data_IF_270077275658
#
_entry.id   IF_270077275658
#
_cell.length_a   1.000
_cell.length_b   1.000
_cell.length_c   1.000
_cell.angle_alpha   90.00
_cell.angle_beta   90.00
_cell.angle_gamma   90.00
#
_symmetry.space_group_name_H-M   'P 1'
#
loop_
_entity.id
_entity.type
_entity.pdbx_description
1 polymer ?
#
# COMPACT_ATOMS: atom_id res chain seq x y z
N UNK A 1 -71.55 41.78 -3.65
CA UNK A 1 -70.11 41.05 -3.26
C UNK A 1 -69.08 40.97 -4.07
N UNK A 2 -68.09 41.35 -3.38
CA UNK A 2 -66.58 41.47 -4.68
C UNK A 2 -66.13 39.96 -4.30
N UNK A 3 -65.97 39.37 -5.16
CA UNK A 3 -64.96 38.01 -4.99
C UNK A 3 -63.82 38.29 -4.99
N UNK A 4 -62.66 37.95 -3.34
CA UNK A 4 -61.38 37.74 -3.89
C UNK A 4 -60.88 36.29 -4.62
N UNK A 5 -59.94 37.10 -5.47
CA UNK A 5 -59.67 36.08 -6.54
C UNK A 5 -57.96 35.89 -5.67
N UNK A 6 -57.73 35.02 -4.91
CA UNK A 6 -56.16 34.48 -4.43
C UNK A 6 -55.82 33.26 -5.40
N UNK A 7 -54.43 34.12 -6.21
CA UNK A 7 -53.27 33.27 -6.68
C UNK A 7 -52.51 32.51 -5.11
N UNK A 8 -52.44 31.40 -5.46
CA UNK A 8 -51.57 30.84 -5.05
C UNK A 8 -50.37 30.16 -6.16
N UNK A 9 -48.95 30.54 -5.91
CA UNK A 9 -48.46 30.54 -6.59
C UNK A 9 -47.43 29.39 -6.24
N UNK A 10 -47.48 27.85 -6.66
CA UNK A 10 -47.08 26.92 -6.42
C UNK A 10 -45.91 26.40 -7.10
N UNK A 11 -44.87 26.87 -6.16
CA UNK A 11 -42.92 26.79 -6.42
C UNK A 11 -43.07 25.14 -6.95
N UNK A 12 -42.70 25.13 -7.59
CA UNK A 12 -42.45 23.44 -7.84
C UNK A 12 -40.59 23.48 -7.64
N UNK A 13 -40.11 23.04 -6.84
CA UNK A 13 -39.18 22.58 -6.44
C UNK A 13 -38.89 21.47 -6.81
N UNK A 14 -38.00 21.37 -8.43
CA UNK A 14 -37.80 20.50 -8.90
C UNK A 14 -36.58 19.96 -8.25
N UNK A 15 -36.51 19.02 -7.64
CA UNK A 15 -35.71 18.22 -6.75
C UNK A 15 -34.69 17.44 -8.18
N UNK A 16 -34.04 18.24 -8.63
CA UNK A 16 -33.21 17.51 -10.26
C UNK A 16 -31.59 16.50 -8.88
N UNK A 17 -32.46 15.78 -8.78
CA UNK A 17 -31.54 14.89 -8.14
C UNK A 17 -30.29 14.59 -8.42
N UNK A 18 -29.29 15.64 -9.00
CA UNK A 18 -28.05 15.60 -9.55
C UNK A 18 -27.44 14.10 -9.50
N UNK A 19 -27.70 13.08 -10.74
CA UNK A 19 -26.49 12.17 -10.81
C UNK A 19 -25.51 12.25 -10.76
N UNK A 20 -24.66 12.42 -9.50
CA UNK A 20 -23.14 12.33 -9.90
C UNK A 20 -22.70 11.44 -10.99
N UNK A 21 -22.07 12.05 -12.25
CA UNK A 21 -21.79 11.46 -13.55
C UNK A 21 -20.85 10.08 -12.80
N UNK A 22 -20.65 9.28 -13.79
CA UNK A 22 -20.42 8.22 -13.62
C UNK A 22 -18.87 7.78 -13.52
N UNK A 23 -18.44 9.37 -14.28
CA UNK A 23 -16.77 9.81 -13.97
C UNK A 23 -16.25 10.06 -12.96
N UNK A 24 -17.56 10.63 -11.94
CA UNK A 24 -16.76 10.59 -10.88
C UNK A 24 -15.88 9.57 -9.59
N UNK A 25 -16.58 8.40 -10.34
CA UNK A 25 -16.76 6.79 -9.65
C UNK A 25 -15.32 6.45 -9.70
N UNK A 26 -14.78 6.32 -11.21
CA UNK A 26 -14.32 5.69 -12.08
C UNK A 26 -12.73 5.84 -11.33
N UNK A 27 -12.20 4.48 -10.65
CA UNK A 27 -10.43 4.84 -10.33
C UNK A 27 -9.95 4.35 -11.60
N UNK A 28 -8.82 4.85 -11.79
CA UNK A 28 -7.76 4.77 -12.73
C UNK A 28 -6.32 4.67 -12.44
N UNK A 29 -6.56 3.36 -11.78
CA UNK A 29 -5.44 2.94 -10.99
C UNK A 29 -4.11 2.34 -11.67
N UNK A 30 -2.65 2.59 -10.86
CA UNK A 30 -1.83 2.02 -10.97
C UNK A 30 -1.02 1.67 -10.19
N UNK A 31 -0.43 0.81 -10.13
CA UNK A 31 0.76 -0.25 -8.89
C UNK A 31 1.72 -0.86 -9.68
N UNK A 32 3.06 0.30 -8.74
CA UNK A 32 4.46 0.05 -8.86
C UNK A 32 5.01 -0.16 -7.63
N UNK A 33 6.34 -0.50 -7.88
CA UNK A 33 7.26 -0.55 -6.85
C UNK A 33 7.52 1.23 -6.26
N UNK A 34 8.04 1.47 -5.10
CA UNK A 34 8.46 3.12 -4.72
C UNK A 34 9.55 2.99 -5.37
N UNK A 35 10.46 3.93 -6.05
CA UNK A 35 11.78 4.51 -6.69
C UNK A 35 12.60 4.26 -5.54
N UNK A 36 14.00 3.92 -6.09
CA UNK A 36 15.02 4.61 -5.21
C UNK A 36 15.13 5.71 -5.57
N UNK A 37 15.95 6.21 -4.09
CA UNK A 37 16.59 7.90 -3.80
C UNK A 37 17.05 7.83 -5.23
N UNK A 38 17.92 7.65 -5.77
CA UNK A 38 18.92 8.10 -7.14
C UNK A 38 17.62 8.23 -8.31
N UNK A 39 16.56 7.35 -8.34
CA UNK A 39 15.80 7.61 -9.67
C UNK A 39 14.43 8.54 -9.26
N UNK A 40 14.30 9.08 -7.74
CA UNK A 40 13.06 9.79 -7.49
C UNK A 40 12.77 10.61 -8.63
N UNK A 41 13.80 11.47 -9.41
CA UNK A 41 13.36 12.73 -10.59
C UNK A 41 12.92 12.06 -11.50
N UNK A 42 13.27 11.06 -12.18
CA UNK A 42 12.31 10.12 -13.19
C UNK A 42 11.60 9.77 -12.60
N UNK A 43 10.87 9.10 -11.69
CA UNK A 43 9.92 8.55 -11.04
C UNK A 43 8.81 9.97 -10.63
N UNK A 44 9.25 11.45 -10.71
CA UNK A 44 8.34 12.45 -10.59
C UNK A 44 8.01 12.79 -11.64
N UNK A 45 8.42 13.05 -12.60
CA UNK A 45 8.48 13.47 -14.04
C UNK A 45 7.56 11.96 -14.92
N UNK A 46 7.91 10.99 -14.18
CA UNK A 46 7.06 9.18 -14.88
C UNK A 46 5.63 10.13 -13.98
N UNK A 47 5.41 10.42 -13.04
CA UNK A 47 4.20 10.54 -12.10
C UNK A 47 3.48 11.88 -13.22
N UNK A 48 4.12 13.06 -13.33
CA UNK A 48 3.79 13.91 -14.28
C UNK A 48 3.56 13.96 -15.32
N UNK A 49 3.84 13.56 -15.99
CA UNK A 49 3.98 13.16 -17.48
C UNK A 49 2.94 12.42 -17.74
N UNK A 50 3.15 11.03 -17.61
CA UNK A 50 2.73 9.81 -17.87
C UNK A 50 1.24 9.52 -17.33
N UNK A 51 1.68 9.60 -15.94
CA UNK A 51 0.03 9.06 -15.29
C UNK A 51 -0.86 9.85 -15.24
N UNK A 52 -0.41 11.11 -14.70
CA UNK A 52 -1.48 12.16 -14.60
C UNK A 52 -1.62 12.80 -16.33
N UNK A 53 -1.15 12.41 -17.28
CA UNK A 53 -0.84 13.08 -18.51
C UNK A 53 -2.07 11.90 -19.29
N UNK A 54 -1.87 10.81 -18.77
CA UNK A 54 -2.95 9.50 -19.10
C UNK A 54 -3.80 9.41 -18.75
N UNK A 55 -4.49 10.59 -16.92
CA UNK A 55 -5.64 10.73 -16.78
C UNK A 55 -5.40 9.13 -15.00
N UNK A 56 -4.49 8.93 -14.86
CA UNK A 56 -4.92 7.84 -13.69
C UNK A 56 -4.77 8.63 -12.34
N UNK A 57 -5.44 8.52 -11.55
CA UNK A 57 -5.92 9.18 -10.63
C UNK A 57 -5.82 8.51 -9.16
N UNK A 58 -5.24 7.34 -9.20
CA UNK A 58 -5.10 6.41 -8.24
C UNK A 58 -3.32 5.71 -8.85
N UNK A 59 -2.57 5.99 -7.27
CA UNK A 59 -1.34 5.16 -7.34
C UNK A 59 -0.75 4.51 -6.13
N UNK A 60 -1.16 2.96 -6.56
CA UNK A 60 -0.46 1.87 -5.20
C UNK A 60 1.22 2.32 -5.58
N UNK A 61 1.61 2.60 -4.69
CA UNK A 61 2.95 2.52 -4.37
C UNK A 61 3.69 1.68 -3.50
N UNK A 62 4.28 0.03 -3.69
CA UNK A 62 5.12 -0.70 -2.65
C UNK A 62 6.06 -0.08 -2.51
N UNK A 63 5.92 0.31 -1.01
CA UNK A 63 7.24 0.65 -0.75
C UNK A 63 7.97 -0.31 0.51
N UNK A 64 6.90 -1.55 0.82
CA UNK A 64 7.82 -2.11 1.88
C UNK A 64 8.75 -2.02 2.55
N UNK A 65 9.90 -1.91 3.00
CA UNK A 65 11.10 -1.64 3.57
C UNK A 65 11.82 -0.54 2.95
N UNK A 66 11.68 0.07 1.90
CA UNK A 66 12.41 1.35 1.10
C UNK A 66 11.79 2.46 1.57
N UNK A 67 11.83 2.48 3.04
CA UNK A 67 11.99 4.22 3.52
C UNK A 67 12.55 3.93 4.59
N UNK A 68 12.75 5.21 4.89
CA UNK A 68 13.78 5.34 6.15
C UNK A 68 12.75 5.29 7.93
N UNK A 69 12.43 4.05 8.02
CA UNK A 69 10.93 4.14 9.45
C UNK A 69 11.94 4.57 10.54
N UNK A 70 11.50 5.36 11.25
CA UNK A 70 11.89 5.97 12.33
C UNK A 70 11.92 4.76 14.00
N UNK A 71 10.64 3.94 13.72
CA UNK A 71 10.21 2.74 14.79
C UNK A 71 11.02 2.35 14.53
N UNK A 72 10.73 1.50 13.71
CA UNK A 72 12.21 0.27 13.63
C UNK A 72 13.39 0.03 12.39
N UNK A 73 14.13 1.10 13.09
CA UNK A 73 15.60 1.70 12.26
C UNK A 73 16.31 0.37 11.49
N UNK A 74 16.25 -0.65 11.97
CA UNK A 74 16.73 -1.89 11.77
C UNK A 74 15.71 -2.69 10.61
N UNK A 75 15.00 -2.48 10.25
CA UNK A 75 13.97 -3.38 9.19
C UNK A 75 14.30 -2.69 8.20
N UNK A 76 14.56 -0.98 7.84
CA UNK A 76 15.62 -0.41 6.39
C UNK A 76 15.83 -1.18 6.23
N UNK A 77 15.48 -0.56 4.03
CA UNK A 77 16.53 -1.56 3.52
C UNK A 77 17.69 -0.07 2.88
N UNK A 78 18.96 -0.53 2.78
CA UNK A 78 20.24 0.16 2.56
C UNK A 78 19.95 1.47 1.80
N UNK A 79 19.00 1.18 1.04
CA UNK A 79 18.54 3.06 -0.19
C UNK A 79 17.49 3.03 -0.44
N UNK A 80 17.31 3.06 1.18
CA UNK A 80 15.57 3.27 1.50
C UNK A 80 15.27 4.84 0.93
N UNK A 81 14.21 5.59 1.03
CA UNK A 81 13.43 6.91 0.98
C UNK A 81 13.34 7.81 2.24
N UNK A 82 14.17 8.66 2.05
CA UNK A 82 14.06 9.45 3.01
C UNK A 82 12.60 10.35 2.82
N UNK A 83 12.42 10.89 4.42
CA UNK A 83 11.27 11.66 4.67
C UNK A 83 10.92 12.80 3.89
N UNK A 84 12.02 13.29 3.59
CA UNK A 84 12.07 14.65 2.40
C UNK A 84 11.58 13.83 1.23
N UNK A 85 12.25 12.82 0.65
CA UNK A 85 11.84 12.37 -0.52
C UNK A 85 10.57 11.99 -0.52
N UNK A 86 9.82 11.42 0.55
CA UNK A 86 8.27 10.82 0.20
C UNK A 86 7.65 12.34 0.51
N UNK A 87 7.78 13.26 1.25
CA UNK A 87 6.80 14.32 0.47
C UNK A 87 7.22 15.28 -0.18
N UNK A 88 7.90 14.55 -1.26
CA UNK A 88 8.11 15.00 -2.89
C UNK A 88 7.10 14.03 -3.56
N UNK A 89 7.15 12.57 -3.21
CA UNK A 89 5.97 11.80 -3.82
C UNK A 89 4.85 12.66 -3.28
N UNK A 90 4.05 12.71 -2.31
CA UNK A 90 2.98 12.94 -1.91
C UNK A 90 2.34 14.40 -2.10
N UNK A 91 3.56 15.77 -2.33
CA UNK A 91 3.78 16.62 -3.35
C UNK A 91 3.03 16.82 -4.50
N UNK A 92 3.93 16.36 -5.33
CA UNK A 92 3.59 16.07 -6.47
C UNK A 92 2.25 14.93 -7.04
N UNK A 93 2.03 13.96 -5.87
CA UNK A 93 0.99 13.73 -6.02
C UNK A 93 -0.66 14.16 -5.91
N UNK A 94 -0.49 14.96 -4.86
CA UNK A 94 -1.58 15.87 -4.55
C UNK A 94 -1.85 17.14 -6.07
N UNK A 95 -0.43 17.34 -6.38
CA UNK A 95 -0.63 18.70 -7.60
C UNK A 95 -1.35 18.07 -8.52
N UNK A 96 -1.09 16.66 -8.93
CA UNK A 96 -1.69 16.21 -10.34
C UNK A 96 -3.43 15.39 -10.12
N UNK A 97 -3.81 15.51 -9.00
CA UNK A 97 -5.09 14.89 -8.19
C UNK A 97 -4.76 13.61 -8.66
N UNK A 98 -3.84 12.60 -8.16
CA UNK A 98 -3.30 11.14 -8.11
C UNK A 98 -3.75 11.28 -6.35
N UNK A 99 -4.49 10.05 -5.84
CA UNK A 99 -4.54 9.58 -4.89
C UNK A 99 -3.20 8.40 -4.28
N UNK A 100 -2.66 8.63 -3.67
CA UNK A 100 -1.05 7.42 -3.54
C UNK A 100 -1.64 7.35 -2.56
N UNK A 101 -1.69 5.89 -2.35
CA UNK A 101 -1.23 4.99 -1.64
C UNK A 101 -0.54 3.89 -1.17
N UNK A 102 0.04 3.58 -0.22
CA UNK A 102 1.59 3.03 0.20
C UNK A 102 1.07 1.48 0.23
N UNK A 103 1.71 1.08 0.24
CA UNK A 103 1.26 -0.42 0.59
C UNK A 103 2.94 -0.94 1.21
N UNK A 104 2.97 -1.83 2.20
CA UNK A 104 3.43 -3.23 2.84
C UNK A 104 2.61 -3.90 3.10
N UNK A 105 3.97 -5.16 1.73
CA UNK A 105 3.27 -6.33 2.20
C UNK A 105 3.18 -7.03 3.22
N UNK A 106 1.65 -6.98 3.42
CA UNK A 106 1.65 -7.61 5.34
C UNK A 106 2.02 -9.22 5.11
N UNK A 107 1.89 -10.00 5.73
CA UNK A 107 1.96 -11.46 6.01
C UNK A 107 2.57 -12.36 4.86
N UNK A 108 2.15 -12.45 3.86
CA UNK A 108 3.23 -13.45 2.26
C UNK A 108 4.54 -12.24 1.94
N UNK A 109 5.15 -12.82 1.26
CA UNK A 109 6.25 -12.37 0.69
C UNK A 109 7.04 -11.94 1.55
N UNK A 110 7.48 -12.46 2.58
CA UNK A 110 8.65 -12.11 3.96
C UNK A 110 9.50 -12.82 3.38
N UNK A 111 10.00 -13.56 1.91
CA UNK A 111 11.04 -13.98 1.60
C UNK A 111 10.95 -14.07 -0.40
N UNK A 112 11.79 -14.18 -1.07
CA UNK A 112 11.53 -14.68 -2.12
C UNK A 112 12.65 -15.87 -2.63
N UNK A 113 12.42 -17.17 -3.05
CA UNK A 113 12.75 -18.18 -3.53
C UNK A 113 14.22 -18.25 -2.26
N UNK A 114 15.49 -18.22 -2.48
CA UNK A 114 16.45 -18.32 -1.67
C UNK A 114 16.99 -17.03 -0.84
N UNK A 115 16.33 -15.91 -1.07
CA UNK A 115 16.33 -14.91 -0.20
C UNK A 115 15.57 -14.44 1.11
N UNK A 116 15.65 -14.38 2.14
CA UNK A 116 14.60 -14.15 3.37
C UNK A 116 14.80 -12.40 3.07
N UNK A 117 13.48 -11.69 3.17
CA UNK A 117 13.42 -10.78 3.53
C UNK A 117 13.75 -10.29 4.91
N UNK A 118 13.65 -8.52 4.94
CA UNK A 118 13.81 -8.01 5.95
C UNK A 118 13.23 -8.18 7.53
N UNK A 119 12.28 -8.53 7.41
CA UNK A 119 11.30 -9.11 9.01
C UNK A 119 12.11 -10.04 9.14
N UNK A 120 12.19 -11.56 8.72
CA UNK A 120 12.67 -12.46 8.95
C UNK A 120 13.90 -12.43 9.28
N UNK A 121 15.31 -11.51 8.66
CA UNK A 121 16.35 -11.67 8.84
C UNK A 121 16.75 -10.97 10.40
N UNK A 122 16.17 -9.77 10.64
CA UNK A 122 15.60 -9.09 11.75
C UNK A 122 14.88 -9.45 13.24
N UNK A 123 13.97 -10.32 12.54
CA UNK A 123 12.99 -11.02 13.40
C UNK A 123 12.60 -12.24 12.87
N UNK A 124 13.73 -13.70 12.91
CA UNK A 124 13.42 -15.13 12.63
C UNK A 124 12.16 -16.03 13.41
N UNK A 125 11.88 -14.73 14.80
CA UNK A 125 10.91 -15.60 15.60
C UNK A 125 9.68 -15.39 15.12
N UNK A 126 9.66 -14.73 14.37
CA UNK A 126 8.46 -14.29 13.73
C UNK A 126 8.04 -15.23 11.93
N UNK A 127 8.82 -16.14 11.56
CA UNK A 127 8.71 -16.76 10.61
C UNK A 127 7.44 -18.37 10.97
N UNK A 128 6.67 -17.83 9.90
CA UNK A 128 5.48 -18.88 9.57
C UNK A 128 6.11 -20.19 9.42
N UNK A 129 6.92 -20.36 8.52
CA UNK A 129 7.65 -22.00 8.68
C UNK A 129 9.12 -22.20 9.40
N UNK A 130 9.32 -21.97 10.02
CA UNK A 130 10.80 -21.76 10.74
C UNK A 130 11.92 -23.17 10.43
N UNK A 131 10.99 -24.59 10.37
CA UNK A 131 11.22 -25.99 9.90
C UNK A 131 11.88 -25.50 8.79
N UNK A 132 11.06 -24.85 7.62
CA UNK A 132 11.42 -25.12 6.31
C UNK A 132 12.44 -24.07 6.00
N UNK A 133 13.80 -24.73 5.60
CA UNK A 133 15.07 -24.47 4.92
C UNK A 133 15.03 -23.72 3.26
N UNK A 134 14.93 -22.48 2.92
CA UNK A 134 15.05 -21.92 1.51
C UNK A 134 16.58 -22.68 0.69
N UNK A 135 16.36 -23.75 -0.30
CA UNK A 135 17.79 -24.07 -0.48
C UNK A 135 18.27 -22.37 -1.37
N UNK A 136 19.66 -22.69 -1.33
CA UNK A 136 20.50 -21.51 -2.53
C UNK A 136 20.28 -21.64 -3.73
N UNK A 137 20.24 -22.97 -4.53
CA UNK A 137 19.35 -23.02 -5.89
C UNK A 137 18.00 -23.68 -5.55
N UNK A 138 16.81 -22.55 -6.06
CA UNK A 138 15.46 -22.75 -5.63
C UNK A 138 14.62 -23.09 -6.97
N UNK A 139 14.09 -24.38 -6.70
CA UNK A 139 13.17 -24.84 -7.74
C UNK A 139 12.28 -24.66 -7.61
N UNK A 140 10.80 -24.50 -8.28
CA UNK A 140 9.24 -24.63 -7.92
C UNK A 140 8.82 -25.32 -9.40
N UNK A 141 7.43 -26.42 -8.84
CA UNK A 141 6.94 -26.36 -7.73
C UNK A 141 8.32 -27.32 -6.72
N UNK A 142 8.27 -27.05 -5.59
CA UNK A 142 9.11 -27.86 -4.93
C UNK A 142 7.75 -28.77 -3.38
N UNK A 143 9.24 -29.60 -2.97
CA UNK A 143 8.37 -30.77 -1.90
C UNK A 143 7.73 -29.89 -0.65
N UNK A 144 8.18 -28.83 -0.58
CA UNK A 144 8.09 -27.45 0.93
C UNK A 144 6.46 -27.00 0.76
N UNK A 145 6.48 -26.67 -0.65
CA UNK A 145 5.05 -26.07 -1.27
C UNK A 145 5.15 -24.91 -1.12
N UNK A 146 6.07 -23.81 -0.79
CA UNK A 146 6.13 -22.64 -0.97
C UNK A 146 7.34 -22.33 -1.88
N UNK A 147 7.55 -20.71 -2.17
CA UNK A 147 8.47 -20.01 -2.73
C UNK A 147 8.60 -18.92 -1.96
N UNK A 148 7.80 -18.27 -1.19
CA UNK A 148 8.39 -17.47 -0.55
C UNK A 148 7.59 -17.81 1.16
N UNK A 149 8.44 -17.30 1.49
CA UNK A 149 7.76 -17.22 3.25
C UNK A 149 6.83 -16.41 3.76
N UNK A 150 5.71 -15.92 4.61
CA UNK A 150 5.37 -15.96 5.41
C UNK A 150 5.43 -15.27 7.12
N UNK A 151 4.68 -14.85 7.34
CA UNK A 151 5.49 -14.23 8.96
C UNK A 151 4.19 -15.25 9.62
N UNK A 152 3.91 -15.91 10.82
CA UNK A 152 3.15 -16.29 11.92
C UNK A 152 2.35 -15.27 12.60
N UNK A 153 1.01 -15.19 12.22
CA UNK A 153 0.24 -14.16 12.38
C UNK A 153 -0.25 -13.99 14.16
N UNK A 154 0.29 -15.14 14.44
CA UNK A 154 -0.11 -15.76 15.88
C UNK A 154 1.26 -15.40 16.92
N UNK A 155 1.97 -14.97 16.34
CA UNK A 155 3.38 -14.58 17.40
C UNK A 155 2.99 -13.23 18.03
N UNK A 156 2.94 -13.17 19.53
CA UNK A 156 2.13 -12.22 20.34
C UNK A 156 3.33 -10.88 19.82
N UNK A 157 4.48 -10.85 19.65
CA UNK A 157 5.18 -9.71 19.30
C UNK A 157 5.11 -9.00 17.83
N UNK A 158 4.73 -9.76 17.07
CA UNK A 158 4.80 -9.66 15.63
C UNK A 158 3.85 -7.74 15.15
N UNK A 159 2.47 -8.26 15.64
CA UNK A 159 1.84 -7.20 15.56
C UNK A 159 2.07 -5.62 15.77
N UNK A 160 2.83 -5.52 17.11
CA UNK A 160 3.20 -4.38 17.75
C UNK A 160 4.73 -3.43 16.35
N UNK A 161 5.12 -4.63 15.92
CA UNK A 161 6.23 -4.28 14.88
C UNK A 161 5.49 -3.50 13.67
N UNK A 162 4.67 -4.61 13.00
CA UNK A 162 3.90 -4.28 11.54
C UNK A 162 2.86 -3.10 12.07
N UNK A 163 2.10 -3.16 12.83
CA UNK A 163 1.39 -2.00 12.82
C UNK A 163 2.40 -0.96 12.99
N UNK A 164 3.63 -0.59 13.44
CA UNK A 164 4.27 0.62 13.85
C UNK A 164 4.77 0.96 12.41
N UNK A 165 4.94 0.23 11.52
CA UNK A 165 5.40 0.30 10.21
C UNK A 165 4.37 1.11 9.58
N UNK A 166 2.87 0.23 9.71
CA UNK A 166 1.65 1.00 9.07
C UNK A 166 1.78 2.02 9.15
N UNK A 167 1.68 2.68 10.52
CA UNK A 167 1.34 3.68 11.21
C UNK A 167 2.48 5.04 10.80
N UNK A 168 3.26 5.07 10.86
CA UNK A 168 4.43 5.21 10.34
C UNK A 168 4.23 5.91 8.90
N UNK A 169 3.98 4.83 7.80
CA UNK A 169 4.08 4.74 7.05
C UNK A 169 2.56 5.61 5.82
N UNK A 170 1.63 5.63 6.74
CA UNK A 170 0.35 6.39 6.86
C UNK A 170 0.47 7.62 7.24
N UNK A 171 1.02 8.28 8.22
CA UNK A 171 1.35 9.72 8.63
C UNK A 171 2.50 10.37 7.44
N UNK A 172 3.43 9.52 7.45
CA UNK A 172 4.45 10.04 6.03
C UNK A 172 4.12 10.52 4.81
N UNK A 173 3.27 9.36 4.66
CA UNK A 173 2.50 9.75 3.03
C UNK A 173 0.70 10.47 2.94
N UNK A 174 0.86 10.75 4.49
CA UNK A 174 -0.88 11.53 4.39
C UNK A 174 -1.90 10.85 4.06
N UNK A 175 -2.10 9.33 3.77
CA UNK A 175 -2.79 8.60 2.72
C UNK A 175 -3.90 8.49 4.04
N UNK A 176 -5.34 7.96 3.31
CA UNK A 176 -6.18 7.72 3.84
C UNK A 176 -6.88 6.28 3.63
N UNK A 177 -5.60 5.82 2.84
CA UNK A 177 -5.52 4.45 2.53
C UNK A 177 -4.66 3.66 2.83
N UNK A 178 -4.35 2.45 2.82
CA UNK A 178 -3.37 1.52 3.18
C UNK A 178 -3.94 0.38 2.25
N UNK A 179 -2.76 -0.05 1.44
CA UNK A 179 -2.71 -1.77 0.87
C UNK A 179 -1.96 -2.77 1.92
N UNK A 180 -2.36 -3.71 2.18
CA UNK A 180 -2.32 -4.30 2.79
C UNK A 180 -1.01 -5.53 2.39
N UNK A 181 -1.52 -5.82 0.81
CA UNK A 181 -1.13 -6.65 -0.10
C UNK A 181 -1.93 -8.37 0.57
N UNK A 182 -0.85 -8.77 1.43
CA UNK A 182 -1.54 -10.27 1.65
C UNK A 182 -1.70 -11.44 1.12
N UNK A 183 -0.71 -11.43 -0.33
CA UNK A 183 -1.11 -12.36 -1.25
C UNK A 183 0.39 -13.19 -0.92
N UNK A 184 0.09 -14.57 -1.58
CA UNK A 184 1.07 -15.31 -1.60
C UNK A 184 1.17 -16.57 -0.70
N UNK A 185 0.18 -16.46 0.26
CA UNK A 185 0.95 -17.08 1.85
C UNK A 185 0.31 -18.72 1.89
N UNK A 186 1.20 -19.52 1.54
CA UNK A 186 0.94 -20.54 1.16
C UNK A 186 0.88 -21.60 2.65
N UNK A 187 1.17 -20.78 3.97
CA UNK A 187 0.76 -21.58 5.47
C UNK A 187 0.47 -20.10 6.11
N UNK A 188 -0.87 -20.72 6.95
CA UNK A 188 -1.13 -20.08 8.13
C UNK A 188 -1.52 -20.88 9.13
N UNK A 189 -0.83 -20.13 10.57
CA UNK A 189 -0.91 -21.10 11.29
C UNK A 189 -0.75 -22.38 11.73
N UNK A 190 0.58 -22.76 11.07
CA UNK A 190 1.10 -23.92 10.96
C UNK A 190 1.82 -24.22 12.72
N UNK A 191 1.27 -25.66 12.68
CA UNK A 191 1.59 -26.09 14.33
C UNK A 191 2.65 -26.24 14.77
N UNK A 192 3.78 -25.49 13.70
CA UNK A 192 4.83 -24.94 14.78
C UNK A 192 5.56 -23.62 14.12
N UNK A 193 4.44 -22.94 13.70
CA UNK A 193 4.78 -21.26 13.84
C UNK A 193 4.80 -21.09 15.32
N UNK A 194 5.52 -20.11 16.27
CA UNK A 194 6.23 -19.86 17.10
C UNK A 194 5.12 -18.99 18.28
#
# INVERSE_FOLDING_TARGET
MKTKLILVFLWVHTLCGAQIPDSILIVKGFCIAAPSPERLGDFLAFMENDLAGNGINTLVLRVDYNYEYKSYPNLRDEQALSRKQVKMLVRTARENNIRLIPQINLLGHQSWAGTTGRLLQEYPQFDETPHVKMPEDYEWPNDDGLYCKSYCPLHPDLHEVVFALVDEIMDVFQADAFHAGMDEVFYIGDNRCP
#
